data_IF_024709061613
#
_entry.id   IF_024709061613
#
_cell.length_a   1.000
_cell.length_b   1.000
_cell.length_c   1.000
_cell.angle_alpha   90.00
_cell.angle_beta   90.00
_cell.angle_gamma   90.00
#
_symmetry.space_group_name_H-M   'P 1'
#
loop_
_entity.id
_entity.type
_entity.pdbx_description
1 polymer ?
#
# COMPACT_ATOMS: atom_id res chain seq x y z
N UNK A 1 -20.40 17.22 -10.12
CA UNK A 1 -19.29 16.75 -10.47
C UNK A 1 -17.69 16.70 -11.24
N UNK A 2 -17.15 16.56 -11.47
CA UNK A 2 -16.19 16.94 -12.14
C UNK A 2 -16.15 16.05 -12.95
N UNK A 3 -14.80 16.11 -13.93
CA UNK A 3 -14.53 14.62 -14.62
C UNK A 3 -13.55 13.80 -13.64
N UNK A 4 -12.77 14.63 -13.31
CA UNK A 4 -11.67 14.44 -12.30
C UNK A 4 -12.29 13.50 -10.69
N UNK A 5 -13.00 14.13 -10.71
CA UNK A 5 -13.79 13.91 -9.36
C UNK A 5 -14.59 11.96 -9.44
N UNK A 6 -14.89 11.88 -10.62
CA UNK A 6 -16.14 11.04 -10.99
C UNK A 6 -15.12 9.75 -11.50
N UNK A 7 -14.27 9.89 -12.44
CA UNK A 7 -12.76 9.15 -12.08
C UNK A 7 -12.19 8.23 -10.98
N UNK A 8 -11.94 9.40 -10.01
CA UNK A 8 -11.36 9.18 -8.40
C UNK A 8 -12.62 7.84 -8.17
N UNK A 9 -13.72 8.43 -8.07
CA UNK A 9 -14.84 7.37 -7.41
C UNK A 9 -14.98 6.11 -7.87
N UNK A 10 -14.87 6.21 -9.63
CA UNK A 10 -14.80 4.56 -10.08
C UNK A 10 -13.78 4.11 -9.90
N UNK A 11 -12.50 4.52 -9.94
CA UNK A 11 -11.34 3.42 -9.47
C UNK A 11 -11.60 2.85 -7.87
N UNK A 12 -12.16 3.74 -7.04
CA UNK A 12 -12.39 3.19 -5.33
C UNK A 12 -13.39 2.25 -5.95
N UNK A 13 -14.68 2.67 -6.64
CA UNK A 13 -15.76 1.41 -6.69
C UNK A 13 -15.09 0.20 -7.23
N UNK A 14 -14.29 0.33 -8.50
CA UNK A 14 -13.92 -0.66 -8.94
C UNK A 14 -12.70 -1.71 -8.43
N UNK A 15 -11.88 -0.54 -7.50
CA UNK A 15 -11.61 -1.56 -5.86
C UNK A 15 -11.62 -2.33 -5.54
N UNK A 16 -12.86 -2.18 -4.71
CA UNK A 16 -13.61 -1.97 -3.47
C UNK A 16 -14.66 -3.55 -4.50
N UNK A 17 -14.87 -4.31 -5.44
CA UNK A 17 -15.41 -4.84 -5.98
C UNK A 17 -14.90 -5.86 -6.68
N UNK A 18 -15.35 -7.35 -6.02
CA UNK A 18 -14.48 -8.00 -6.78
C UNK A 18 -15.00 -8.45 -7.79
N UNK A 19 -16.45 -7.86 -8.60
CA UNK A 19 -16.98 -8.33 -10.27
C UNK A 19 -17.38 -7.18 -10.84
N UNK A 20 -17.55 -7.34 -12.00
CA UNK A 20 -17.60 -6.83 -12.91
C UNK A 20 -18.66 -5.47 -12.57
N UNK A 21 -18.51 -4.37 -12.71
CA UNK A 21 -19.60 -3.03 -12.49
C UNK A 21 -20.03 -2.58 -14.03
N UNK A 22 -21.11 -3.20 -14.44
CA UNK A 22 -21.20 -2.83 -15.56
C UNK A 22 -21.56 -1.27 -15.80
N UNK A 23 -21.50 -0.93 -17.17
CA UNK A 23 -21.26 0.45 -17.23
C UNK A 23 -22.93 1.30 -17.14
N UNK A 24 -23.87 0.83 -17.01
CA UNK A 24 -25.09 1.22 -17.09
C UNK A 24 -25.27 1.29 -15.79
N UNK A 25 -24.64 1.03 -14.80
CA UNK A 25 -24.91 1.19 -13.14
C UNK A 25 -23.67 2.25 -12.78
N UNK A 26 -22.83 2.51 -13.56
CA UNK A 26 -22.20 3.50 -12.86
C UNK A 26 -22.51 4.79 -13.39
N UNK A 27 -22.75 4.72 -14.89
CA UNK A 27 -23.73 5.52 -15.28
C UNK A 27 -24.89 6.27 -14.62
N UNK A 28 -26.09 5.53 -14.25
CA UNK A 28 -26.55 5.25 -13.67
C UNK A 28 -26.53 6.47 -11.73
N UNK A 29 -25.50 5.71 -11.01
CA UNK A 29 -24.84 6.51 -10.14
C UNK A 29 -24.45 7.82 -9.59
N UNK A 30 -23.84 7.74 -11.14
CA UNK A 30 -23.26 9.17 -11.59
C UNK A 30 -23.37 10.43 -12.05
N UNK A 31 -25.01 9.74 -12.89
CA UNK A 31 -26.06 10.84 -13.63
C UNK A 31 -25.22 11.57 -14.99
N UNK A 32 -25.23 10.11 -15.51
CA UNK A 32 -24.18 10.64 -16.53
C UNK A 32 -24.66 9.83 -18.07
N UNK A 33 -24.37 9.82 -19.11
CA UNK A 33 -24.42 9.20 -20.32
C UNK A 33 -23.42 7.93 -20.15
N UNK A 34 -24.25 6.53 -20.26
CA UNK A 34 -23.30 5.64 -21.11
C UNK A 34 -21.45 5.62 -21.45
N UNK A 35 -21.71 6.73 -22.62
CA UNK A 35 -21.11 7.08 -23.29
C UNK A 35 -19.83 7.75 -22.47
N UNK A 36 -20.31 8.74 -21.48
CA UNK A 36 -19.44 9.53 -20.53
C UNK A 36 -18.36 8.77 -19.56
N UNK A 37 -18.82 7.49 -19.25
CA UNK A 37 -18.42 6.14 -18.56
C UNK A 37 -17.63 5.72 -19.43
N UNK A 38 -17.92 5.38 -20.61
CA UNK A 38 -16.92 4.64 -22.05
C UNK A 38 -15.94 5.35 -22.03
N UNK A 39 -15.69 6.85 -21.78
CA UNK A 39 -14.46 8.59 -21.67
C UNK A 39 -13.94 8.11 -20.89
N UNK A 40 -14.70 7.91 -19.72
CA UNK A 40 -13.98 7.95 -18.28
C UNK A 40 -13.14 6.85 -17.90
N UNK A 41 -13.44 5.69 -18.68
CA UNK A 41 -12.69 4.65 -18.43
C UNK A 41 -11.49 4.53 -19.81
N UNK A 42 -11.56 5.27 -20.89
CA UNK A 42 -10.38 5.44 -21.61
C UNK A 42 -9.38 6.34 -20.96
N UNK A 43 -9.57 7.38 -20.30
CA UNK A 43 -8.94 8.22 -19.42
C UNK A 43 -8.24 7.50 -18.73
N UNK A 44 -8.98 6.62 -17.80
CA UNK A 44 -8.24 5.79 -16.46
C UNK A 44 -7.12 4.60 -17.05
N UNK A 45 -7.25 4.17 -18.14
CA UNK A 45 -6.36 3.32 -18.72
C UNK A 45 -5.01 4.01 -19.19
N UNK A 46 -5.54 5.41 -19.97
CA UNK A 46 -4.32 6.48 -20.25
C UNK A 46 -3.49 6.55 -19.06
N UNK A 47 -4.26 7.08 -18.04
CA UNK A 47 -3.32 7.13 -16.62
C UNK A 47 -2.81 5.94 -16.21
N UNK A 48 -2.79 4.61 -16.49
CA UNK A 48 -1.86 3.68 -16.06
C UNK A 48 -3.04 2.67 -15.58
N UNK A 49 -4.23 2.54 -15.05
CA UNK A 49 -5.20 1.63 -14.24
C UNK A 49 -5.31 0.44 -15.37
N UNK A 50 -5.10 -0.46 -14.79
CA UNK A 50 -5.69 -1.84 -15.78
C UNK A 50 -7.01 -1.83 -15.77
N UNK A 51 -7.73 -1.53 -16.49
CA UNK A 51 -9.38 -1.35 -16.08
C UNK A 51 -9.72 -2.56 -17.50
N UNK A 52 -10.12 -3.85 -16.88
CA UNK A 52 -10.48 -4.71 -18.15
C UNK A 52 -11.94 -4.76 -18.61
N UNK A 53 -12.07 -4.50 -19.65
CA UNK A 53 -13.96 -5.24 -20.28
C UNK A 53 -14.24 -6.19 -20.29
N UNK A 54 -15.37 -6.88 -19.68
CA UNK A 54 -15.95 -7.84 -19.58
C UNK A 54 -17.66 -7.74 -20.65
N UNK A 55 -17.84 -8.92 -20.98
CA UNK A 55 -19.07 -9.09 -21.13
C UNK A 55 -20.30 -8.66 -19.92
N UNK A 56 -19.78 -8.48 -18.84
CA UNK A 56 -20.54 -8.10 -17.31
C UNK A 56 -20.19 -6.80 -16.90
N UNK A 57 -19.18 -6.02 -17.68
CA UNK A 57 -19.42 -4.53 -17.38
C UNK A 57 -17.39 -4.75 -17.12
N UNK A 58 -16.58 -3.69 -16.26
CA UNK A 58 -15.83 -2.97 -15.96
C UNK A 58 -15.38 -3.45 -14.71
N UNK A 59 -14.19 -4.09 -14.63
CA UNK A 59 -13.16 -4.81 -13.70
C UNK A 59 -11.50 -4.34 -13.54
N UNK A 60 -11.40 -3.59 -12.28
CA UNK A 60 -9.90 -3.85 -12.09
C UNK A 60 -9.23 -4.53 -11.76
N UNK A 61 -8.50 -5.14 -13.16
CA UNK A 61 -7.17 -6.12 -12.61
C UNK A 61 -6.38 -5.82 -11.55
N UNK A 62 -6.48 -6.22 -10.25
CA UNK A 62 -5.34 -5.93 -9.53
C UNK A 62 -4.57 -6.16 -9.60
N UNK A 63 -3.37 -6.80 -8.87
CA UNK A 63 -2.26 -8.15 -8.84
C UNK A 63 -2.78 -8.71 -7.39
N UNK A 64 -3.32 -9.66 -7.01
CA UNK A 64 -3.68 -10.32 -5.86
C UNK A 64 -2.12 -9.95 -5.13
N UNK A 65 -1.88 -9.08 -4.21
CA UNK A 65 -1.11 -9.19 -3.07
C UNK A 65 -1.50 -9.96 -2.01
N UNK A 66 -0.75 -10.42 -0.99
CA UNK A 66 -0.87 -10.71 -0.07
C UNK A 66 0.13 -10.17 1.18
N UNK A 67 -0.75 -9.81 2.41
CA UNK A 67 -0.18 -8.92 3.44
C UNK A 67 0.20 -10.03 4.95
N UNK A 68 1.63 -9.42 5.33
CA UNK A 68 1.64 -9.60 7.00
C UNK A 68 2.29 -8.78 7.52
N UNK A 69 1.14 -8.66 9.26
CA UNK A 69 2.09 -7.50 10.06
C UNK A 69 3.43 -8.49 10.61
N UNK A 70 4.29 -8.16 10.94
CA UNK A 70 5.70 -7.94 11.75
C UNK A 70 5.68 -6.86 12.41
N UNK A 71 5.86 -7.88 13.63
CA UNK A 71 6.26 -6.98 15.00
C UNK A 71 8.26 -7.00 15.15
N UNK A 72 8.36 -5.92 14.92
CA UNK A 72 9.93 -5.53 14.84
C UNK A 72 10.28 -4.57 16.04
N UNK A 73 11.78 -5.18 16.29
CA UNK A 73 12.80 -3.87 17.09
C UNK A 73 14.21 -3.56 16.72
N UNK A 74 14.43 -2.74 16.26
CA UNK A 74 15.87 -2.25 16.15
C UNK A 74 16.06 -1.00 16.26
N UNK A 75 17.81 -0.37 16.03
CA UNK A 75 17.89 0.53 16.23
C UNK A 75 17.68 2.02 14.88
N UNK A 76 18.00 3.07 15.37
CA UNK A 76 17.55 4.21 14.06
C UNK A 76 18.40 3.90 13.37
N UNK A 77 19.96 3.70 12.86
CA UNK A 77 20.36 3.25 12.05
C UNK A 77 20.10 2.05 11.35
N UNK A 78 19.26 1.48 11.93
CA UNK A 78 19.11 0.30 10.94
C UNK A 78 17.54 0.05 9.97
N UNK A 79 17.13 1.43 10.07
CA UNK A 79 15.72 1.93 9.52
C UNK A 79 16.32 1.49 8.08
N UNK A 80 17.00 1.87 7.39
CA UNK A 80 17.54 2.03 6.46
C UNK A 80 17.65 0.73 5.57
N UNK A 81 18.43 0.06 6.54
CA UNK A 81 18.73 -1.83 6.24
C UNK A 81 17.42 -2.42 5.73
N UNK A 82 16.55 -1.88 6.78
CA UNK A 82 15.42 -2.76 7.52
C UNK A 82 14.31 -2.65 5.58
N UNK A 83 13.78 -1.49 5.32
CA UNK A 83 13.48 -1.03 4.17
C UNK A 83 13.90 -1.26 3.47
N UNK A 84 14.99 -1.44 3.08
CA UNK A 84 15.97 -2.02 1.69
C UNK A 84 16.06 -3.50 2.11
N UNK A 85 15.96 -3.85 3.08
CA UNK A 85 15.64 -5.85 2.82
C UNK A 85 14.04 -6.20 2.27
N UNK A 86 13.04 -4.84 2.93
CA UNK A 86 11.75 -5.40 2.33
C UNK A 86 11.46 -5.37 0.59
N UNK A 87 12.17 -4.36 0.06
CA UNK A 87 11.74 -3.64 -1.42
C UNK A 87 12.89 -4.36 -2.20
N UNK A 88 13.60 -5.29 -1.78
CA UNK A 88 15.08 -5.80 -2.18
C UNK A 88 14.04 -7.12 -2.72
N UNK A 89 13.97 -7.99 -1.66
CA UNK A 89 12.90 -9.29 -1.71
C UNK A 89 11.77 -8.74 -2.57
N UNK A 90 10.87 -7.72 -2.56
CA UNK A 90 9.97 -7.94 -3.50
C UNK A 90 8.81 -7.55 -3.21
N UNK A 91 9.17 -6.95 -1.60
CA UNK A 91 7.93 -6.25 -0.88
C UNK A 91 7.72 -4.83 -1.05
N UNK A 92 6.62 -4.60 -0.39
CA UNK A 92 5.95 -3.28 0.05
C UNK A 92 5.82 -2.94 1.78
N UNK A 93 6.79 -2.13 1.77
CA UNK A 93 6.02 -1.22 3.51
C UNK A 93 4.59 -0.60 3.32
N UNK A 94 3.96 -0.97 3.56
CA UNK A 94 2.67 -0.34 3.43
C UNK A 94 2.49 0.35 4.56
N UNK A 95 2.78 0.77 5.97
CA UNK A 95 2.70 1.11 7.04
C UNK A 95 3.62 1.21 7.93
N UNK A 96 4.09 2.00 8.65
CA UNK A 96 4.36 1.66 10.18
C UNK A 96 3.35 1.99 11.11
N UNK A 97 3.46 1.25 12.28
CA UNK A 97 2.55 1.11 13.59
C UNK A 97 3.05 0.89 14.83
N UNK A 98 2.49 1.33 16.00
CA UNK A 98 2.81 1.12 17.06
C UNK A 98 1.89 1.23 18.02
N UNK A 99 2.13 0.66 19.43
CA UNK A 99 1.15 0.32 20.36
C UNK A 99 1.69 0.93 21.61
N UNK A 100 1.28 2.05 21.57
CA UNK A 100 0.97 3.04 22.94
C UNK A 100 0.80 2.78 23.68
N UNK A 101 0.88 2.75 25.18
CA UNK A 101 0.15 2.25 26.69
C UNK A 101 -1.20 3.41 26.82
N UNK A 102 -0.76 4.89 26.71
CA UNK A 102 -2.28 5.69 26.92
C UNK A 102 -2.65 5.88 25.30
N UNK A 103 -1.70 6.35 24.31
CA UNK A 103 -2.01 6.69 22.65
C UNK A 103 -3.20 5.76 22.23
N UNK A 104 -3.00 3.77 22.11
CA UNK A 104 -3.58 3.20 21.87
C UNK A 104 -2.13 2.78 20.58
N UNK A 105 -2.74 2.48 19.40
CA UNK A 105 -2.27 2.45 18.22
C UNK A 105 -2.45 3.38 17.21
N UNK A 106 -0.90 3.78 16.95
CA UNK A 106 -0.73 5.45 15.84
C UNK A 106 0.08 4.19 14.67
N UNK A 107 -0.46 4.98 13.43
CA UNK A 107 -0.15 4.38 12.07
C UNK A 107 0.53 5.03 10.98
N UNK A 108 1.47 5.31 10.91
CA UNK A 108 1.48 5.93 9.40
C UNK A 108 2.17 5.38 8.39
N UNK A 109 0.96 6.09 7.14
CA UNK A 109 1.63 4.97 5.84
C UNK A 109 2.80 5.72 4.86
N UNK A 110 3.62 4.08 4.64
CA UNK A 110 5.02 4.76 3.88
C UNK A 110 4.32 4.16 2.39
N UNK A 111 3.95 3.06 2.13
CA UNK A 111 4.32 2.90 0.54
C UNK A 111 5.13 2.70 0.12
N UNK A 112 6.25 2.76 0.78
CA UNK A 112 7.24 2.35 -0.01
C UNK A 112 8.03 0.99 -0.53
N UNK A 113 7.96 0.79 -1.84
CA UNK A 113 8.27 -0.27 -2.71
C UNK A 113 9.42 -0.03 -3.93
N UNK A 114 10.31 1.20 -3.47
CA UNK A 114 11.47 0.68 -4.08
C UNK A 114 12.84 1.28 -3.33
N UNK A 115 14.00 1.10 -3.60
CA UNK A 115 15.31 1.58 -3.14
C UNK A 115 14.53 2.93 -3.32
N UNK A 116 14.71 4.37 -4.19
CA UNK A 116 14.40 5.21 -4.33
C UNK A 116 13.56 5.76 -3.03
N UNK A 117 12.26 5.44 -3.26
CA UNK A 117 11.46 5.70 -1.50
C UNK A 117 12.39 5.55 -0.45
N UNK A 118 13.23 4.70 -0.34
CA UNK A 118 13.77 4.27 0.94
C UNK A 118 14.62 5.72 1.06
N UNK A 119 15.71 5.98 -0.05
CA UNK A 119 16.37 7.30 0.39
C UNK A 119 15.61 8.50 0.15
N UNK A 120 14.46 8.44 -0.58
CA UNK A 120 13.68 9.65 -0.32
C UNK A 120 13.12 9.65 1.35
N UNK A 121 12.56 8.83 2.17
CA UNK A 121 12.32 8.85 3.17
C UNK A 121 13.11 9.05 4.42
N UNK A 122 14.58 8.34 4.04
CA UNK A 122 15.53 8.73 4.78
C UNK A 122 16.02 9.61 4.75
N UNK A 123 16.23 10.41 3.77
CA UNK A 123 16.14 11.90 3.61
C UNK A 123 15.11 13.11 4.46
N UNK A 124 13.80 12.50 4.40
CA UNK A 124 12.91 13.35 5.64
C UNK A 124 13.46 13.17 6.76
N UNK A 125 13.25 11.85 7.38
CA UNK A 125 13.42 11.49 8.49
C UNK A 125 14.93 11.99 9.29
N UNK A 126 15.90 11.96 8.28
CA UNK A 126 16.99 12.96 8.52
C UNK A 126 17.33 14.17 8.76
N UNK A 127 16.32 15.28 7.94
CA UNK A 127 16.03 15.88 8.28
C UNK A 127 15.80 16.79 9.18
N UNK A 128 16.00 15.62 10.33
CA UNK A 128 15.59 16.52 12.04
C UNK A 128 14.01 17.39 12.03
N UNK A 129 13.31 17.16 11.77
CA UNK A 129 12.20 17.44 11.47
C UNK A 129 10.85 16.81 12.40
N UNK A 130 11.75 15.47 12.68
CA UNK A 130 11.27 14.68 13.51
C UNK A 130 11.55 13.34 13.79
N UNK A 131 10.93 12.57 14.47
CA UNK A 131 11.51 11.30 15.21
C UNK A 131 10.92 10.27 14.68
N UNK A 132 11.83 9.00 14.66
CA UNK A 132 10.84 7.48 14.17
C UNK A 132 9.90 7.26 15.11
N UNK A 133 8.50 7.15 14.53
CA UNK A 133 7.82 6.97 15.15
C UNK A 133 7.97 5.79 16.51
N UNK A 134 8.81 4.63 16.02
CA UNK A 134 9.09 3.49 16.84
C UNK A 134 9.67 3.80 18.14
N UNK A 135 10.25 5.27 18.14
CA UNK A 135 11.15 5.72 19.21
C UNK A 135 9.90 6.03 20.42
N UNK A 136 9.07 6.33 20.39
CA UNK A 136 8.03 6.66 21.62
C UNK A 136 7.52 4.79 22.12
N UNK A 137 7.99 3.94 21.65
CA UNK A 137 7.78 2.53 22.40
C UNK A 137 8.88 2.15 22.24
N UNK A 138 10.30 2.60 22.74
CA UNK A 138 11.49 1.67 23.06
C UNK A 138 12.26 1.19 21.57
N UNK A 139 11.78 1.27 20.92
CA UNK A 139 11.79 0.48 19.53
C UNK A 139 10.89 -0.41 19.17
N UNK A 140 9.92 -1.02 19.80
CA UNK A 140 9.08 -1.71 19.01
C UNK A 140 8.13 -1.10 18.04
N UNK A 141 7.67 -1.78 16.86
CA UNK A 141 6.90 -1.42 16.20
C UNK A 141 6.71 -1.98 15.21
N UNK A 142 5.71 -2.34 14.04
CA UNK A 142 5.12 -3.25 13.06
C UNK A 142 5.79 -2.54 12.05
N UNK A 143 5.33 -3.84 10.96
CA UNK A 143 5.29 -3.18 9.62
C UNK A 143 4.40 -3.74 8.82
N UNK A 144 3.01 -3.72 8.26
CA UNK A 144 1.86 -4.25 7.28
C UNK A 144 2.87 -4.23 6.15
N UNK A 145 3.26 -5.70 5.60
CA UNK A 145 4.19 -5.40 4.43
C UNK A 145 3.32 -6.39 3.51
N UNK A 146 3.50 -5.86 2.15
CA UNK A 146 2.80 -6.95 0.80
C UNK A 146 3.28 -7.12 -0.18
N UNK A 147 3.08 -8.16 -0.70
CA UNK A 147 3.93 -8.64 -1.44
C UNK A 147 2.94 -9.68 -2.94
N UNK A 148 3.59 -10.21 -3.34
CA UNK A 148 3.02 -11.17 -4.58
C UNK A 148 2.70 -12.36 -4.70
N UNK A 149 3.16 -13.06 -3.38
CA UNK A 149 2.72 -14.34 -2.99
C UNK A 149 3.32 -14.53 -1.77
N UNK A 150 2.75 -15.37 -0.71
CA UNK A 150 2.98 -15.63 0.45
C UNK A 150 4.35 -16.30 0.51
N UNK A 151 4.90 -16.29 -0.29
CA UNK A 151 6.44 -17.64 -0.71
C UNK A 151 7.48 -16.37 -0.39
N UNK A 152 7.30 -15.55 -0.94
CA UNK A 152 7.88 -13.64 -0.90
C UNK A 152 7.22 -13.11 0.68
N UNK A 153 6.46 -13.20 1.29
CA UNK A 153 6.44 -13.20 2.65
C UNK A 153 7.00 -13.68 3.76
N UNK A 154 7.15 -15.37 3.36
CA UNK A 154 8.27 -16.13 4.33
C UNK A 154 9.51 -15.22 4.20
N UNK A 155 10.05 -15.42 2.73
CA UNK A 155 11.83 -15.06 2.50
C UNK A 155 12.00 -13.58 3.07
N UNK A 156 10.79 -12.80 3.55
CA UNK A 156 11.28 -11.25 3.74
C UNK A 156 11.15 -12.01 5.69
N UNK A 157 10.59 -12.49 5.95
CA UNK A 157 10.17 -12.84 7.55
C UNK A 157 11.46 -13.62 8.26
N UNK A 158 11.71 -14.50 7.40
CA UNK A 158 12.97 -15.09 7.34
C UNK A 158 14.37 -14.10 7.81
N UNK A 159 14.52 -13.41 6.77
CA UNK A 159 15.17 -12.55 6.60
C UNK A 159 15.63 -11.50 7.85
N UNK A 160 14.03 -11.17 8.36
CA UNK A 160 14.14 -10.31 9.56
C UNK A 160 14.22 -10.93 10.47
N UNK A 161 14.02 -12.23 10.66
CA UNK A 161 14.61 -13.45 11.49
C UNK A 161 16.06 -13.43 12.00
N UNK A 162 16.93 -13.66 10.61
CA UNK A 162 18.17 -13.47 10.63
C UNK A 162 18.76 -12.37 10.87
N UNK A 163 18.23 -11.03 10.67
CA UNK A 163 19.11 -9.89 11.21
C UNK A 163 18.91 -9.63 12.70
N UNK A 164 17.72 -10.36 13.51
CA UNK A 164 17.59 -10.22 14.51
C UNK A 164 16.42 -9.02 14.80
N UNK A 165 15.50 -8.75 13.41
CA UNK A 165 15.08 -7.29 13.92
C UNK A 165 13.47 -7.89 14.09
N UNK A 166 13.08 -9.39 13.88
CA UNK A 166 11.97 -9.90 13.83
C UNK A 166 11.83 -10.61 15.89
N UNK A 167 10.19 -9.44 16.03
CA UNK A 167 10.50 -9.95 17.81
C UNK A 167 9.26 -11.36 17.51
N UNK A 168 9.79 -12.43 17.99
CA UNK A 168 8.83 -13.84 18.37
C UNK A 168 8.56 -13.57 19.22
N UNK A 169 7.13 -14.06 19.45
CA UNK A 169 6.16 -14.01 20.64
C UNK A 169 6.89 -14.89 21.81
#
# INVERSE_FOLDING_TARGET
MSGLERREKIVNLLKSSDTAIPAKNLADLFSVSRQVIVQDIALLRASGYDVISTNRGYLLNQPVTFSRILKVNHTDEQIEDELNMIVDLGGMAVDVSVRHKIYGSMEAPLMINSRRKVQEFMKDLNSGKSSPLKNITSGYHYHKIEAESEETLNIIENAFKEKGYLVEK
#
